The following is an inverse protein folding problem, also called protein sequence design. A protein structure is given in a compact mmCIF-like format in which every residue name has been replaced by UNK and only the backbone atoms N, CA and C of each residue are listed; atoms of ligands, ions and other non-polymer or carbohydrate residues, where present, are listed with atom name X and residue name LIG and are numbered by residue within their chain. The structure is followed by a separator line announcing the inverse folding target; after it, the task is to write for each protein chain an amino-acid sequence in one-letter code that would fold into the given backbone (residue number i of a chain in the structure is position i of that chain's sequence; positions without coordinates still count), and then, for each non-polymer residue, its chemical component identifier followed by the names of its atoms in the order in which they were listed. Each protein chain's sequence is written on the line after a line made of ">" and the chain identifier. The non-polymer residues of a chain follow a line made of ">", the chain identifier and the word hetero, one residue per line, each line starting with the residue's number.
data_IF_360466822707
#
_entry.id   IF_360466822707
#
_cell.length_a   1.000
_cell.length_b   1.000
_cell.length_c   1.000
_cell.angle_alpha   90.00
_cell.angle_beta   90.00
_cell.angle_gamma   90.00
#
_symmetry.space_group_name_H-M   'P 1'
#
loop_
_entity.id
_entity.type
_entity.pdbx_description
1 polymer ?
#
# COMPACT_ATOMS: atom_id res chain seq x y z
N UNK A 1 11.70 -3.62 -32.90
CA UNK A 1 10.14 -3.34 -32.26
C UNK A 1 10.17 -3.14 -30.71
N UNK A 2 10.02 -1.75 -30.82
CA UNK A 2 10.10 -1.76 -29.57
C UNK A 2 9.00 -2.66 -28.70
N UNK A 3 9.35 -3.39 -27.55
CA UNK A 3 8.44 -3.87 -26.86
C UNK A 3 7.62 -2.41 -25.99
N UNK A 4 6.14 -2.91 -26.27
CA UNK A 4 5.04 -1.84 -25.77
C UNK A 4 5.32 -1.76 -24.55
N UNK A 5 5.18 -0.72 -23.63
CA UNK A 5 5.02 -0.22 -21.86
C UNK A 5 4.06 -0.51 -21.31
N UNK A 6 3.62 -1.45 -21.20
CA UNK A 6 2.54 -2.11 -20.14
C UNK A 6 2.37 -1.06 -18.46
N UNK A 7 1.48 0.13 -18.44
CA UNK A 7 1.16 0.48 -17.16
C UNK A 7 0.19 -0.17 -16.77
N UNK A 8 -0.17 -0.21 -15.52
CA UNK A 8 -1.45 -0.45 -14.68
C UNK A 8 -1.33 0.38 -13.93
N UNK A 9 -2.95 0.84 -13.09
CA UNK A 9 -3.11 1.15 -12.18
C UNK A 9 -3.44 0.43 -10.80
N UNK A 10 -2.57 0.83 -9.99
CA UNK A 10 -3.00 -0.46 -8.92
C UNK A 10 -3.90 0.21 -7.70
N UNK A 11 -5.08 -0.26 -6.95
CA UNK A 11 -5.56 0.26 -5.95
C UNK A 11 -5.20 -1.06 -4.84
N UNK A 12 -4.59 -0.27 -3.61
CA UNK A 12 -4.19 -0.75 -2.68
C UNK A 12 -4.80 -0.13 -1.22
N UNK A 13 -5.96 0.06 -1.15
CA UNK A 13 -6.62 0.06 -0.16
C UNK A 13 -6.22 -0.18 1.11
N UNK A 14 -5.23 -1.05 1.65
CA UNK A 14 -5.12 -1.16 2.77
C UNK A 14 -4.68 -0.10 4.35
N UNK A 15 -5.52 -0.38 5.07
CA UNK A 15 -5.16 0.45 6.23
C UNK A 15 -5.04 0.08 7.53
N UNK A 16 -4.32 -1.13 7.59
CA UNK A 16 -4.05 -1.76 8.99
C UNK A 16 -2.94 -1.31 9.43
N UNK A 17 -1.62 -0.93 8.61
CA UNK A 17 -0.77 -0.92 8.84
C UNK A 17 -1.05 0.96 9.42
N UNK A 18 -1.55 1.64 9.48
CA UNK A 18 -2.43 3.34 9.72
C UNK A 18 -2.22 2.95 11.54
N UNK A 19 -1.61 3.89 12.42
CA UNK A 19 -2.14 4.37 13.93
C UNK A 19 -2.08 5.24 13.44
N UNK A 20 -3.56 6.04 12.76
CA UNK A 20 -4.16 7.35 13.38
C UNK A 20 -3.90 7.55 15.05
N UNK A 21 -4.44 6.94 16.00
CA UNK A 21 -4.57 7.44 17.33
C UNK A 21 -3.76 7.39 17.61
N UNK A 22 -2.48 7.12 17.11
CA UNK A 22 -1.16 7.41 18.40
C UNK A 22 -0.96 8.89 17.93
N UNK A 23 -1.78 9.25 16.31
CA UNK A 23 -1.19 10.90 16.22
C UNK A 23 -2.38 11.64 16.89
N UNK A 24 -3.38 11.46 16.70
CA UNK A 24 -4.77 11.91 17.44
C UNK A 24 -5.20 11.49 18.51
N UNK A 25 -5.09 11.83 19.40
CA UNK A 25 -5.21 10.29 20.60
C UNK A 25 -6.83 11.28 21.44
N UNK A 26 -7.78 11.74 21.03
CA UNK A 26 -8.84 12.59 21.02
C UNK A 26 -10.10 11.31 19.99
N UNK A 27 -9.56 10.51 19.47
CA UNK A 27 -10.11 9.94 18.72
C UNK A 27 -11.30 8.69 19.47
N UNK A 28 -11.82 8.56 19.68
CA UNK A 28 -13.28 7.40 20.26
C UNK A 28 -13.34 6.43 19.76
N UNK A 29 -13.17 5.89 18.81
CA UNK A 29 -13.18 4.78 17.75
C UNK A 29 -11.56 4.95 16.89
N UNK A 30 -10.43 4.60 17.54
CA UNK A 30 -9.38 4.22 16.88
C UNK A 30 -9.33 3.32 15.48
N UNK A 31 -10.34 2.34 16.31
CA UNK A 31 -10.11 1.07 15.45
C UNK A 31 -10.98 1.19 13.96
N UNK A 32 -11.87 1.54 13.95
CA UNK A 32 -12.60 2.46 12.91
C UNK A 32 -12.29 3.64 12.13
N UNK A 33 -12.03 4.73 12.85
CA UNK A 33 -10.84 5.99 12.50
C UNK A 33 -9.78 5.12 11.22
N UNK A 34 -9.41 4.21 11.51
CA UNK A 34 -8.08 3.61 10.93
C UNK A 34 -8.83 3.15 9.47
N UNK A 35 -9.93 3.26 9.19
CA UNK A 35 -10.66 2.77 8.05
C UNK A 35 -10.53 4.16 6.92
N UNK A 36 -10.35 5.33 7.51
CA UNK A 36 -9.57 6.41 6.55
C UNK A 36 -8.84 6.59 6.01
N UNK A 37 -7.66 5.53 5.75
CA UNK A 37 -6.82 5.02 4.87
C UNK A 37 -7.25 4.52 3.70
N UNK A 38 -8.30 3.58 3.92
CA UNK A 38 -9.20 2.95 3.09
C UNK A 38 -10.76 3.37 1.87
N UNK A 39 -10.88 4.85 3.13
CA UNK A 39 -11.71 5.27 2.49
C UNK A 39 -11.28 6.64 1.43
N UNK A 40 -9.26 7.20 2.00
CA UNK A 40 -8.75 7.75 1.25
C UNK A 40 -8.73 7.41 -0.21
N UNK A 41 -7.65 5.95 -0.26
CA UNK A 41 -7.60 5.34 -1.33
C UNK A 41 -8.95 4.79 -2.56
N UNK A 42 -9.86 4.95 -1.75
CA UNK A 42 -11.20 4.90 -3.02
C UNK A 42 -11.57 6.55 -3.01
N UNK A 43 -11.63 7.20 -2.61
CA UNK A 43 -12.02 8.18 -3.22
C UNK A 43 -11.13 9.05 -4.07
N UNK A 44 -9.46 8.71 -4.20
CA UNK A 44 -8.47 9.11 -5.02
C UNK A 44 -8.66 8.27 -5.94
N UNK A 45 -9.06 6.58 -6.30
CA UNK A 45 -9.55 6.28 -7.23
C UNK A 45 -10.60 6.73 -8.18
N UNK A 46 -12.29 7.28 -7.20
CA UNK A 46 -13.19 7.91 -7.97
C UNK A 46 -12.77 9.45 -8.71
N UNK A 47 -11.84 10.35 -7.51
CA UNK A 47 -11.03 11.26 -8.41
C UNK A 47 -10.13 11.18 -9.50
N UNK A 48 -9.62 9.99 -9.55
CA UNK A 48 -9.29 9.97 -10.44
C UNK A 48 -9.17 9.83 -11.71
N UNK A 49 -8.47 10.69 -12.89
CA UNK A 49 -8.82 10.33 -14.54
C UNK A 49 -9.41 8.75 -14.48
N UNK A 50 -10.36 8.45 -15.97
CA UNK A 50 -10.74 7.55 -16.33
C UNK A 50 -9.24 7.25 -17.19
N UNK A 51 -8.84 5.80 -16.67
CA UNK A 51 -7.86 5.26 -17.97
C UNK A 51 -7.64 4.29 -18.48
N UNK A 52 -7.29 4.33 -19.59
CA UNK A 52 -7.61 2.90 -20.71
C UNK A 52 -6.96 2.44 -20.37
N UNK A 53 -5.79 1.87 -19.21
CA UNK A 53 -4.95 0.94 -18.53
C UNK A 53 -5.54 -0.40 -18.04
N UNK A 54 -5.42 -1.05 -17.58
CA UNK A 54 -5.70 -2.07 -16.61
C UNK A 54 -5.48 -1.46 -15.11
N UNK A 55 -6.69 -1.45 -14.78
CA UNK A 55 -6.60 -1.46 -13.48
C UNK A 55 -6.82 -2.65 -12.33
N UNK A 56 -6.01 -3.07 -11.65
CA UNK A 56 -5.68 -4.58 -10.33
C UNK A 56 -6.17 -3.51 -9.21
N UNK A 57 -7.19 -4.61 -8.68
CA UNK A 57 -7.74 -4.00 -7.16
C UNK A 57 -6.67 -5.32 -6.08
N UNK A 58 -6.19 -4.38 -5.32
CA UNK A 58 -5.88 -5.63 -4.28
C UNK A 58 -6.93 -5.99 -3.21
N UNK A 59 -7.13 -7.36 -3.16
CA UNK A 59 -8.09 -7.92 -1.92
C UNK A 59 -7.51 -7.46 -0.65
N UNK A 60 -8.55 -6.95 0.38
CA UNK A 60 -8.05 -6.50 1.47
C UNK A 60 -9.05 -6.89 2.48
N UNK A 61 -8.72 -7.35 3.23
CA UNK A 61 -9.60 -6.72 4.29
C UNK A 61 -10.51 -5.98 5.20
N UNK A 62 -11.71 -5.90 5.11
CA UNK A 62 -12.46 -4.34 5.48
C UNK A 62 -13.09 -4.95 7.32
N UNK A 63 -12.94 -6.11 7.74
CA UNK A 63 -13.20 -6.00 9.08
C UNK A 63 -12.50 -5.34 9.88
N UNK A 64 -13.17 -4.66 10.78
CA UNK A 64 -12.20 -4.52 12.36
C UNK A 64 -12.48 -5.13 13.20
N UNK A 65 -11.41 -5.50 13.42
CA UNK A 65 -10.95 -6.01 14.41
C UNK A 65 -10.04 -5.88 15.65
N UNK A 66 -9.68 -6.03 16.89
CA UNK A 66 -8.55 -5.59 17.69
C UNK A 66 -7.88 -5.57 17.32
N UNK A 67 -7.01 -4.57 17.20
CA UNK A 67 -5.37 -3.96 16.79
C UNK A 67 -4.54 -4.75 17.64
N UNK A 68 -3.56 -5.36 16.98
CA UNK A 68 -2.50 -6.01 17.75
C UNK A 68 -0.83 -6.31 16.98
N UNK A 69 -0.62 -5.83 17.96
CA UNK A 69 1.56 -5.54 17.11
C UNK A 69 2.11 -6.82 17.63
N UNK A 70 2.49 -6.71 16.24
CA UNK A 70 3.66 -8.14 16.26
C UNK A 70 5.14 -7.49 15.83
N UNK A 71 6.23 -8.03 16.45
CA UNK A 71 7.26 -8.00 15.60
C UNK A 71 7.14 -6.34 15.65
N UNK A 72 6.79 -5.63 16.49
CA UNK A 72 7.04 -4.30 15.55
C UNK A 72 5.95 -3.87 15.03
N UNK A 73 4.98 -4.35 14.22
CA UNK A 73 4.39 -3.91 13.67
C UNK A 73 2.57 -4.37 13.51
N UNK A 74 1.32 -3.28 13.52
CA UNK A 74 0.60 -3.46 13.86
C UNK A 74 -0.59 -4.23 12.57
N UNK A 75 -1.11 -4.72 13.15
CA UNK A 75 -1.80 -6.23 12.41
C UNK A 75 -0.84 -7.20 11.37
N UNK A 76 -0.08 -7.55 11.81
CA UNK A 76 1.30 -7.86 10.68
C UNK A 76 1.09 -8.93 9.88
N UNK A 77 0.04 -10.08 10.38
CA UNK A 77 -0.42 -11.19 10.05
C UNK A 77 -1.46 -11.00 8.35
N UNK A 78 -2.23 -9.77 8.76
CA UNK A 78 -3.26 -9.29 7.81
C UNK A 78 -2.47 -8.65 6.90
N UNK A 79 -1.75 -8.01 7.31
CA UNK A 79 -1.05 -6.85 6.12
C UNK A 79 0.30 -7.73 5.54
N UNK A 80 0.47 -9.11 6.37
CA UNK A 80 1.59 -9.64 5.26
C UNK A 80 0.22 -10.54 4.00
N UNK A 81 -0.40 -10.75 4.53
CA UNK A 81 -1.43 -11.83 3.99
C UNK A 81 -1.61 -11.16 2.28
N UNK A 82 -2.18 -9.36 2.41
CA UNK A 82 -2.22 -8.17 1.52
C UNK A 82 -1.43 -8.24 0.54
N UNK A 83 -0.28 -8.40 1.52
CA UNK A 83 1.25 -7.70 0.82
C UNK A 83 1.72 -8.61 -0.40
N UNK A 84 1.69 -10.32 0.00
CA UNK A 84 1.44 -11.54 -0.81
C UNK A 84 0.58 -11.27 -1.95
N UNK A 85 -0.35 -11.35 -1.73
CA UNK A 85 -1.68 -10.98 -2.73
C UNK A 85 -1.64 -9.86 -3.85
N UNK A 86 -0.88 -8.45 -3.33
CA UNK A 86 -0.48 -7.56 -4.27
C UNK A 86 0.76 -8.19 -4.86
N UNK A 87 1.69 -8.76 -4.44
CA UNK A 87 2.84 -9.15 -5.30
C UNK A 87 2.44 -10.16 -6.45
N UNK A 88 1.65 -10.96 -5.90
CA UNK A 88 0.76 -12.25 -6.65
C UNK A 88 0.41 -11.47 -7.88
N UNK A 89 -0.53 -10.35 -7.85
CA UNK A 89 -1.40 -9.96 -9.08
C UNK A 89 -0.32 -8.89 -9.84
N UNK A 90 0.56 -8.47 -9.35
CA UNK A 90 1.86 -7.70 -9.92
C UNK A 90 2.41 -8.88 -10.69
N UNK A 91 3.18 -10.47 -10.78
CA UNK A 91 4.13 -11.01 -11.11
C UNK A 91 2.77 -11.56 -12.09
N UNK A 92 1.72 -11.43 -11.93
CA UNK A 92 0.77 -12.11 -13.13
C UNK A 92 0.20 -11.04 -14.23
N UNK A 93 0.26 -9.71 -14.11
CA UNK A 93 -0.15 -8.82 -14.57
C UNK A 93 0.95 -8.43 -15.23
N UNK A 94 2.39 -8.25 -14.88
CA UNK A 94 4.15 -8.38 -15.19
C UNK A 94 3.95 -6.76 -15.97
N UNK A 95 3.51 -5.83 -15.54
CA UNK A 95 3.59 -4.07 -15.63
C UNK A 95 5.10 -3.83 -15.87
N UNK A 96 4.95 -3.21 -16.54
CA UNK A 96 6.40 -2.49 -16.64
C UNK A 96 6.40 -0.72 -16.48
N UNK A 97 5.28 -0.20 -15.56
CA UNK A 97 5.05 0.82 -14.92
C UNK A 97 3.77 0.39 -13.99
N UNK A 98 4.04 0.81 -12.77
CA UNK A 98 2.78 1.36 -11.61
C UNK A 98 2.50 2.34 -11.01
N UNK A 99 1.17 3.12 -11.43
CA UNK A 99 0.42 3.84 -10.67
C UNK A 99 -0.04 3.44 -9.00
N UNK A 100 -0.02 3.01 -8.07
CA UNK A 100 -0.68 2.95 -6.84
C UNK A 100 -1.18 4.21 -6.90
N UNK A 101 -2.69 3.28 -5.98
CA UNK A 101 -3.56 4.28 -5.13
C UNK A 101 -3.66 3.61 -4.29
N UNK A 102 -2.63 4.04 -3.02
CA UNK A 102 -2.74 3.29 -1.87
C UNK A 102 -3.67 3.89 -0.15
N UNK A 103 -3.84 3.27 0.61
CA UNK A 103 -3.85 3.72 1.59
C UNK A 103 -2.79 4.28 2.47
N UNK A 104 -2.56 3.59 3.62
CA UNK A 104 -1.30 4.24 4.07
C UNK A 104 0.45 3.59 3.56
N UNK A 105 1.51 4.11 3.79
CA UNK A 105 2.38 4.55 3.23
C UNK A 105 3.13 2.47 3.22
N UNK A 106 2.84 1.93 3.85
CA UNK A 106 3.44 0.14 3.81
C UNK A 106 3.07 -0.65 2.05
N UNK A 107 1.54 0.23 1.50
CA UNK A 107 1.27 -0.28 0.55
C UNK A 107 2.61 0.09 -0.87
N UNK A 108 3.43 0.88 -0.58
CA UNK A 108 4.66 1.26 -1.39
C UNK A 108 5.55 -0.11 -1.29
N UNK A 109 5.88 -0.65 -0.07
CA UNK A 109 7.04 -1.76 -0.34
C UNK A 109 7.02 -2.80 -1.67
N UNK A 110 5.30 -3.24 -2.19
CA UNK A 110 5.37 -4.06 -3.11
C UNK A 110 5.48 -3.57 -4.61
N UNK A 111 5.37 -2.75 -4.85
CA UNK A 111 5.60 -2.08 -6.16
C UNK A 111 6.90 -1.87 -5.88
N UNK A 112 7.73 -1.52 -5.06
CA UNK A 112 8.85 -0.91 -5.32
C UNK A 112 10.04 -2.76 -5.31
N UNK A 113 9.27 -3.66 -4.56
CA UNK A 113 9.90 -4.88 -4.00
C UNK A 113 9.29 -5.62 -5.97
N UNK A 114 8.45 -5.23 -6.24
CA UNK A 114 8.35 -6.13 -7.57
C UNK A 114 9.16 -5.64 -8.61
N UNK A 115 9.49 -4.28 -9.08
CA UNK A 115 9.96 -3.39 -9.75
C UNK A 115 11.82 -3.36 -9.33
N UNK A 116 11.97 -3.61 -8.53
CA UNK A 116 13.25 -4.03 -8.13
C UNK A 116 13.82 -5.64 -8.95
N UNK A 117 13.05 -6.22 -7.97
CA UNK A 117 12.96 -7.44 -8.62
C UNK A 117 13.45 -7.54 -10.64
N UNK A 118 11.95 -6.47 -11.26
CA UNK A 118 12.45 -6.79 -12.36
C UNK A 118 13.16 -6.27 -13.50
N UNK A 119 13.92 -5.27 -12.94
CA UNK A 119 15.05 -4.31 -13.25
C UNK A 119 16.22 -4.56 -12.63
N UNK A 120 16.22 -5.34 -11.24
CA UNK A 120 17.66 -5.80 -10.93
C UNK A 120 18.28 -4.26 -10.09
N UNK A 121 19.45 -3.98 -10.67
CA UNK A 121 20.06 -2.92 -9.89
C UNK A 121 19.91 -1.67 -10.66
N UNK A 122 18.98 -1.69 -11.93
CA UNK A 122 18.82 -0.46 -12.51
C UNK A 122 17.57 0.70 -11.97
N UNK A 123 17.57 0.48 -10.70
CA UNK A 123 16.32 1.31 -9.82
C UNK A 123 16.81 2.05 -8.92
N UNK A 124 16.51 3.02 -8.84
CA UNK A 124 16.49 4.18 -7.99
C UNK A 124 15.35 4.51 -7.18
N UNK A 125 14.90 4.63 -5.72
CA UNK A 125 14.07 5.10 -5.32
C UNK A 125 14.10 6.89 -4.85
N UNK A 126 13.09 7.23 -4.77
CA UNK A 126 13.00 8.84 -4.54
C UNK A 126 11.10 8.82 -3.87
N UNK A 127 11.38 8.87 -2.40
CA UNK A 127 10.97 9.08 -1.37
C UNK A 127 10.18 10.67 -1.15
N UNK A 128 8.90 10.40 -1.37
CA UNK A 128 8.78 12.59 -1.55
C UNK A 128 7.58 12.22 0.18
N UNK A 129 7.76 12.09 1.22
CA UNK A 129 7.06 12.34 2.37
C UNK A 129 7.27 13.37 3.70
N UNK A 130 6.12 13.99 4.66
CA UNK A 130 6.94 14.49 5.95
C UNK A 130 7.05 13.81 6.32
N UNK A 131 7.24 11.75 6.55
CA UNK A 131 8.48 11.27 7.32
C UNK A 131 9.01 10.88 6.86
N UNK A 132 10.40 9.70 7.28
CA UNK A 132 11.17 9.17 6.10
C UNK A 132 10.37 7.69 6.34
N UNK A 133 10.11 7.65 6.98
CA UNK A 133 9.35 5.86 7.03
C UNK A 133 10.00 4.66 7.25
N UNK A 134 11.39 5.18 7.65
CA UNK A 134 12.88 4.59 8.31
C UNK A 134 12.97 3.93 9.73
N UNK A 135 11.89 4.14 10.48
CA UNK A 135 12.04 4.11 11.84
C UNK A 135 12.29 1.95 12.17
N UNK A 136 13.36 2.08 13.30
CA UNK A 136 13.45 0.47 12.99
C UNK A 136 12.75 0.48 14.70
N UNK A 137 12.69 -1.04 14.98
CA UNK A 137 11.78 -1.04 15.93
C UNK A 137 12.77 -0.88 17.35
N UNK A 138 12.45 -0.14 18.36
CA UNK A 138 13.17 0.57 19.33
C UNK A 138 13.28 1.77 19.23
N UNK A 139 13.34 2.58 18.22
CA UNK A 139 13.41 4.16 18.09
C UNK A 139 12.39 5.25 18.53
N UNK A 140 11.21 4.51 19.15
CA UNK A 140 9.79 4.90 19.38
C UNK A 140 9.54 4.34 21.14
#
# INVERSE_FOLDING_TARGET
>A
MKKETKTIRLIYPQWQGGDIARWITEIKDPEAASKGYFLGAELLNFLAPDSSQETLTVPISTEITERRKKDGVLDRDIIVKQTKAALDLLRISDPDKIVTLGGECSVSVVPFTYLAEKYKDDVAMIWIDAHPDITLPGDM
#
